data_IF_615861333326
#
_entry.id   IF_615861333326
#
_cell.length_a   1.000
_cell.length_b   1.000
_cell.length_c   1.000
_cell.angle_alpha   90.00
_cell.angle_beta   90.00
_cell.angle_gamma   90.00
#
_symmetry.space_group_name_H-M   'P 1'
#
loop_
_entity.id
_entity.type
_entity.pdbx_description
1 polymer ?
#
# COMPACT_ATOMS: atom_id res chain seq x y z
N UNK A 1 16.44 -30.76 -28.85
CA UNK A 1 15.74 -29.78 -28.67
C UNK A 1 14.25 -29.36 -28.62
N UNK A 2 13.58 -29.23 -27.95
CA UNK A 2 12.24 -28.33 -28.10
C UNK A 2 12.49 -27.62 -28.37
N UNK A 3 11.82 -26.85 -29.81
CA UNK A 3 11.57 -25.59 -29.71
C UNK A 3 11.30 -24.51 -29.48
N UNK A 4 11.46 -23.94 -28.32
CA UNK A 4 10.75 -22.90 -27.94
C UNK A 4 9.33 -21.84 -28.46
N UNK A 5 8.93 -22.06 -28.40
CA UNK A 5 8.04 -20.88 -30.09
C UNK A 5 8.52 -19.53 -29.14
N UNK A 6 9.04 -19.14 -30.74
CA UNK A 6 9.24 -17.42 -30.86
C UNK A 6 8.10 -17.24 -30.93
N UNK A 7 7.69 -15.62 -30.57
CA UNK A 7 6.82 -14.74 -30.88
C UNK A 7 6.19 -14.46 -32.42
N UNK A 8 7.52 -14.96 -33.33
CA UNK A 8 7.24 -14.74 -35.13
C UNK A 8 6.14 -15.83 -35.57
N UNK A 9 6.21 -17.41 -35.04
CA UNK A 9 5.06 -18.34 -34.79
C UNK A 9 3.93 -18.39 -34.68
N UNK A 10 3.12 -17.08 -33.97
CA UNK A 10 2.00 -16.97 -33.80
C UNK A 10 1.37 -15.63 -34.81
N UNK A 11 1.31 -15.71 -35.85
CA UNK A 11 0.50 -16.06 -36.72
C UNK A 11 -1.34 -15.68 -36.25
N UNK A 12 -2.03 -14.12 -36.97
CA UNK A 12 -3.16 -13.91 -36.52
C UNK A 12 -4.30 -15.56 -36.79
N UNK A 13 -3.93 -16.00 -37.67
CA UNK A 13 -4.99 -17.21 -38.05
C UNK A 13 -4.34 -18.22 -36.84
N UNK A 14 -3.26 -19.05 -36.61
CA UNK A 14 -2.73 -19.69 -35.61
C UNK A 14 -3.58 -18.93 -34.16
N UNK A 15 -3.39 -17.73 -34.13
CA UNK A 15 -4.19 -17.23 -32.66
C UNK A 15 -5.50 -17.16 -32.61
N UNK A 16 -6.33 -16.78 -34.01
CA UNK A 16 -7.80 -17.43 -33.65
C UNK A 16 -8.00 -18.88 -33.04
N UNK A 17 -7.73 -19.76 -33.84
CA UNK A 17 -7.17 -20.89 -33.97
C UNK A 17 -6.44 -21.39 -32.26
N UNK A 18 -5.69 -20.79 -31.87
CA UNK A 18 -6.01 -21.03 -30.10
C UNK A 18 -6.55 -20.48 -29.62
N UNK A 19 -7.45 -19.45 -29.56
CA UNK A 19 -7.79 -18.57 -28.93
C UNK A 19 -9.26 -19.48 -28.85
N UNK A 20 -9.80 -20.41 -30.01
CA UNK A 20 -10.46 -20.69 -30.30
C UNK A 20 -10.52 -22.17 -29.44
N UNK A 21 -9.24 -22.70 -29.30
CA UNK A 21 -9.37 -24.23 -28.54
C UNK A 21 -8.74 -24.02 -26.94
N UNK A 22 -9.05 -23.43 -26.85
CA UNK A 22 -7.85 -22.75 -25.25
C UNK A 22 -9.26 -22.21 -24.66
N UNK A 23 -9.48 -23.30 -23.10
CA UNK A 23 -10.49 -22.71 -22.63
C UNK A 23 -10.23 -21.81 -21.10
N UNK A 24 -11.52 -21.50 -20.88
CA UNK A 24 -10.78 -19.89 -19.49
C UNK A 24 -10.25 -20.59 -18.74
N UNK A 25 -9.20 -19.86 -17.71
CA UNK A 25 -8.16 -20.39 -16.93
C UNK A 25 -8.88 -21.07 -15.67
N UNK A 26 -10.36 -21.00 -15.17
CA UNK A 26 -10.99 -20.76 -14.21
C UNK A 26 -12.51 -20.05 -14.34
N UNK A 27 -12.57 -19.84 -13.35
CA UNK A 27 -14.33 -19.03 -12.98
C UNK A 27 -14.15 -17.78 -13.56
N UNK A 28 -15.35 -17.10 -14.31
CA UNK A 28 -15.16 -16.03 -14.70
C UNK A 28 -15.01 -15.32 -13.67
N UNK A 29 -14.81 -14.04 -13.89
CA UNK A 29 -14.59 -12.62 -12.89
C UNK A 29 -15.12 -11.43 -13.20
N UNK A 30 -16.20 -10.79 -13.02
CA UNK A 30 -15.94 -9.42 -13.65
C UNK A 30 -14.95 -8.42 -13.30
N UNK A 31 -15.22 -7.23 -14.25
CA UNK A 31 -14.11 -6.57 -14.08
C UNK A 31 -13.84 -5.29 -13.06
N UNK A 32 -15.40 -5.55 -12.46
CA UNK A 32 -15.27 -4.67 -11.15
C UNK A 32 -15.22 -5.69 -9.60
N UNK A 33 -15.38 -6.83 -9.86
CA UNK A 33 -14.38 -7.87 -8.67
C UNK A 33 -13.33 -7.65 -8.64
N UNK A 34 -12.58 -7.69 -9.87
CA UNK A 34 -11.06 -7.37 -10.27
C UNK A 34 -10.91 -5.78 -9.50
N UNK A 35 -11.53 -5.26 -10.16
CA UNK A 35 -10.83 -3.83 -9.40
C UNK A 35 -11.42 -3.72 -7.87
N UNK A 36 -12.19 -4.05 -7.76
CA UNK A 36 -12.73 -3.71 -5.99
C UNK A 36 -11.68 -4.98 -4.66
N UNK A 37 -11.51 -6.20 -5.72
CA UNK A 37 -10.11 -6.85 -4.80
C UNK A 37 -8.77 -5.82 -4.89
N UNK A 38 -8.20 -5.71 -6.34
CA UNK A 38 -7.07 -5.12 -6.31
C UNK A 38 -6.90 -3.76 -5.47
N UNK A 39 -7.96 -3.12 -5.62
CA UNK A 39 -7.37 -1.43 -4.99
C UNK A 39 -7.53 -1.48 -3.38
N UNK A 40 -7.82 -2.92 -3.37
CA UNK A 40 -7.87 -3.11 -1.43
C UNK A 40 -6.31 -2.89 -1.36
N UNK A 41 -5.15 -2.99 -2.14
CA UNK A 41 -4.09 -2.57 -2.05
C UNK A 41 -3.71 -0.81 -1.80
N UNK A 42 -4.43 -0.07 -2.71
CA UNK A 42 -4.28 1.12 -2.28
C UNK A 42 -4.89 2.12 -1.19
N UNK A 43 -6.58 1.25 -1.03
CA UNK A 43 -7.23 1.44 0.74
C UNK A 43 -5.76 1.06 1.91
N UNK A 44 -4.96 0.00 1.45
CA UNK A 44 -4.45 -0.42 3.00
C UNK A 44 -3.24 1.08 2.95
N UNK A 45 -2.55 1.58 1.58
CA UNK A 45 -2.03 2.70 1.83
C UNK A 45 -2.73 3.72 2.30
N UNK A 46 -4.05 4.38 2.19
CA UNK A 46 -4.91 5.45 2.72
C UNK A 46 -5.01 4.92 4.23
N UNK A 47 -5.14 3.42 4.22
CA UNK A 47 -5.74 3.68 6.18
C UNK A 47 -4.38 3.78 6.99
N UNK A 48 -3.04 2.99 6.52
CA UNK A 48 -1.98 2.87 7.17
C UNK A 48 -1.39 4.61 7.26
N UNK A 49 -2.16 5.64 6.73
CA UNK A 49 -1.55 6.63 6.79
C UNK A 49 -2.25 7.96 7.52
N UNK A 50 -4.08 6.99 7.48
CA UNK A 50 -4.65 7.59 8.33
C UNK A 50 -4.72 7.47 9.89
N UNK A 51 -4.62 6.35 9.85
CA UNK A 51 -4.50 5.45 11.08
C UNK A 51 -3.43 5.95 12.23
N UNK A 52 -2.67 6.33 12.26
CA UNK A 52 -0.94 6.84 12.96
C UNK A 52 -2.14 7.91 13.30
N UNK A 53 -2.47 9.30 13.04
CA UNK A 53 -2.74 10.48 13.01
C UNK A 53 -3.64 10.33 14.69
N UNK A 54 -4.96 9.18 14.52
CA UNK A 54 -5.26 8.75 15.39
C UNK A 54 -4.80 8.20 16.85
N UNK A 55 -3.42 7.12 16.48
CA UNK A 55 -2.80 6.42 17.18
C UNK A 55 -1.72 7.40 18.05
N UNK A 56 -0.78 8.03 17.30
CA UNK A 56 -0.14 8.84 18.15
C UNK A 56 -0.19 9.53 19.31
N UNK A 57 -1.53 10.49 19.87
CA UNK A 57 -1.86 10.34 21.16
C UNK A 57 -1.73 9.71 21.93
N UNK A 58 -2.17 8.44 21.92
CA UNK A 58 -1.72 7.40 22.99
C UNK A 58 0.12 7.07 22.94
N UNK A 59 0.51 7.11 21.61
CA UNK A 59 1.67 6.46 21.73
C UNK A 59 2.32 7.83 22.59
N UNK A 60 2.40 8.70 22.62
CA UNK A 60 2.88 9.77 23.81
C UNK A 60 3.11 9.09 24.95
N UNK A 61 1.86 8.22 25.34
CA UNK A 61 2.20 8.13 26.79
C UNK A 61 3.00 7.81 27.11
N UNK A 62 3.36 7.40 28.85
CA UNK A 62 4.17 6.82 29.28
C UNK A 62 3.98 5.20 29.12
N UNK A 63 4.67 4.20 29.31
CA UNK A 63 4.89 2.82 28.93
C UNK A 63 3.91 2.24 30.43
N UNK A 64 4.07 2.68 31.46
CA UNK A 64 3.43 2.26 32.40
C UNK A 64 2.13 2.61 32.31
N UNK A 65 1.79 3.93 31.35
CA UNK A 65 0.07 3.87 31.20
C UNK A 65 -0.43 3.39 29.47
N UNK A 66 0.49 2.33 29.17
CA UNK A 66 0.20 1.38 28.03
C UNK A 66 0.73 2.11 26.83
N UNK A 67 1.86 3.58 26.83
CA UNK A 67 2.33 4.45 25.68
C UNK A 67 3.67 3.47 25.31
N UNK A 68 4.40 4.76 24.43
CA UNK A 68 5.72 3.72 24.14
C UNK A 68 6.53 5.33 24.38
N UNK A 69 6.03 6.28 25.35
CA UNK A 69 6.78 7.33 25.72
C UNK A 69 7.83 8.26 24.91
N UNK A 70 7.06 8.42 23.65
CA UNK A 70 7.08 8.96 21.89
C UNK A 70 8.01 10.22 22.81
N UNK A 71 9.09 10.76 21.94
CA UNK A 71 8.99 12.34 21.77
C UNK A 71 9.02 12.60 20.28
N UNK A 72 8.63 14.02 20.09
CA UNK A 72 8.62 14.31 18.82
C UNK A 72 9.14 14.31 17.91
N UNK A 73 10.90 13.69 18.12
CA UNK A 73 11.68 13.58 16.73
C UNK A 73 11.46 11.94 16.56
N UNK A 74 11.15 11.05 17.75
CA UNK A 74 11.27 9.84 16.98
C UNK A 74 9.34 9.97 16.59
N UNK A 75 8.45 10.50 16.62
CA UNK A 75 7.50 10.50 15.89
C UNK A 75 7.93 10.81 14.38
N UNK A 76 8.67 12.04 13.77
CA UNK A 76 9.21 11.88 12.85
C UNK A 76 9.57 10.73 11.74
N UNK A 77 10.16 9.55 12.76
CA UNK A 77 10.95 8.77 12.41
C UNK A 77 9.51 7.52 12.28
N UNK A 78 8.86 7.48 12.63
CA UNK A 78 7.81 6.41 12.99
C UNK A 78 6.99 6.69 11.13
N UNK A 79 7.02 8.49 10.80
CA UNK A 79 6.50 8.25 9.02
C UNK A 79 7.33 8.34 8.06
N UNK A 80 8.66 8.80 8.60
CA UNK A 80 10.07 9.04 7.54
C UNK A 80 10.64 7.36 7.45
N UNK A 81 10.33 6.70 8.33
CA UNK A 81 11.03 4.97 7.72
C UNK A 81 10.21 4.59 7.29
N UNK A 82 8.53 4.31 7.07
CA UNK A 82 7.56 4.29 6.04
C UNK A 82 7.94 4.99 4.78
N UNK A 83 8.37 5.90 4.41
CA UNK A 83 8.45 6.30 3.48
C UNK A 83 9.77 6.03 2.91
N UNK A 84 10.98 5.76 3.62
CA UNK A 84 12.06 4.98 2.89
C UNK A 84 11.70 3.43 3.08
N UNK A 85 10.92 2.61 3.43
CA UNK A 85 10.39 1.20 3.02
C UNK A 85 9.87 1.56 1.83
N UNK A 86 8.74 2.27 1.45
CA UNK A 86 7.96 2.45 0.60
C UNK A 86 8.79 2.60 -1.21
N UNK A 87 10.17 3.45 -0.81
CA UNK A 87 10.89 3.82 -1.89
C UNK A 87 11.21 2.60 -2.58
N UNK A 88 11.67 1.83 -1.44
CA UNK A 88 13.09 0.15 -1.21
C UNK A 88 11.74 -0.65 -2.18
N UNK A 89 10.42 -0.98 -1.61
CA UNK A 89 9.20 -1.35 -1.78
C UNK A 89 8.71 -0.78 -3.61
N UNK A 90 8.39 0.41 -3.60
CA UNK A 90 8.94 0.66 -5.13
C UNK A 90 9.28 0.26 -6.50
N UNK A 91 10.92 0.30 -5.95
CA UNK A 91 12.22 0.00 -6.44
C UNK A 91 12.09 -1.27 -6.91
N UNK A 92 12.15 -2.14 -5.78
CA UNK A 92 11.60 -4.09 -6.14
C UNK A 92 10.53 -4.65 -6.43
N UNK A 93 9.65 -3.54 -5.95
CA UNK A 93 7.46 -4.52 -6.26
C UNK A 93 7.50 -4.26 -7.71
N UNK A 94 8.11 -3.50 -8.43
CA UNK A 94 8.06 -3.21 -10.14
C UNK A 94 8.89 -4.05 -10.63
N UNK A 95 10.12 -4.52 -10.40
CA UNK A 95 10.78 -6.32 -10.69
C UNK A 95 10.88 -7.00 -10.55
N UNK A 96 9.71 -7.62 -9.28
CA UNK A 96 9.27 -8.11 -8.77
C UNK A 96 8.01 -9.11 -9.68
N UNK A 97 7.22 -7.56 -9.94
CA UNK A 97 6.12 -7.74 -10.27
C UNK A 97 6.28 -8.58 -11.90
N UNK A 98 7.33 -7.57 -12.85
CA UNK A 98 7.69 -8.23 -13.98
C UNK A 98 7.97 -9.30 -14.35
N UNK A 99 8.97 -9.90 -13.31
CA UNK A 99 9.13 -11.32 -13.07
C UNK A 99 8.46 -12.70 -12.35
N UNK A 100 7.74 -12.18 -11.72
CA UNK A 100 7.17 -13.22 -11.10
C UNK A 100 5.24 -13.28 -11.18
N UNK A 101 4.98 -11.74 -11.98
CA UNK A 101 3.70 -11.45 -12.34
C UNK A 101 3.18 -10.56 -11.13
N UNK A 102 2.05 -9.67 -11.87
CA UNK A 102 1.36 -8.97 -11.06
C UNK A 102 0.63 -9.06 -9.81
N UNK A 103 -0.52 -10.50 -10.11
CA UNK A 103 -0.92 -11.26 -9.07
C UNK A 103 -0.28 -11.85 -7.96
N UNK A 104 0.85 -12.43 -8.59
CA UNK A 104 1.83 -13.39 -7.54
C UNK A 104 2.59 -12.24 -6.81
N UNK A 105 3.02 -11.04 -7.23
CA UNK A 105 3.67 -9.70 -6.57
C UNK A 105 2.75 -9.38 -5.32
N UNK A 106 1.57 -8.76 -5.99
CA UNK A 106 0.56 -8.46 -5.18
C UNK A 106 0.23 -9.29 -3.45
N UNK A 107 0.03 -10.51 -4.39
CA UNK A 107 0.04 -11.66 -2.83
C UNK A 107 1.57 -11.34 -2.14
N UNK A 108 2.51 -11.49 -2.83
CA UNK A 108 3.41 -11.58 -1.60
C UNK A 108 3.59 -10.42 -0.69
N UNK A 109 3.04 -9.07 -1.27
CA UNK A 109 3.17 -7.91 -0.70
C UNK A 109 2.06 -8.01 0.01
N UNK A 110 0.38 -8.30 0.36
CA UNK A 110 -0.47 -8.49 1.27
C UNK A 110 0.30 -8.88 2.37
N UNK A 111 0.84 -10.35 1.99
CA UNK A 111 1.47 -11.05 3.26
C UNK A 111 2.46 -10.35 3.93
N UNK A 112 3.77 -9.06 3.30
CA UNK A 112 4.39 -8.88 3.84
C UNK A 112 4.03 -7.51 4.79
N UNK A 113 2.84 -6.59 4.13
CA UNK A 113 1.62 -6.10 5.01
C UNK A 113 1.24 -6.67 6.18
N UNK A 114 0.75 -7.58 6.02
CA UNK A 114 0.29 -7.96 6.96
C UNK A 114 1.30 -8.45 8.80
N UNK A 115 2.22 -8.87 8.13
CA UNK A 115 3.36 -8.67 9.02
C UNK A 115 3.86 -7.59 9.50
N UNK A 116 3.86 -6.34 8.97
CA UNK A 116 4.32 -5.18 9.08
C UNK A 116 3.28 -4.44 9.74
N UNK A 117 1.91 -4.68 9.69
CA UNK A 117 0.55 -3.99 10.63
C UNK A 117 0.53 -4.87 11.46
N UNK A 118 0.88 -6.70 11.63
CA UNK A 118 0.74 -7.10 13.20
C UNK A 118 2.05 -6.73 14.15
N UNK A 119 3.39 -6.40 12.98
CA UNK A 119 4.40 -6.03 13.87
C UNK A 119 4.33 -4.66 14.54
N UNK A 120 3.82 -3.92 13.85
CA UNK A 120 3.61 -2.25 14.40
C UNK A 120 2.59 -2.54 15.46
N UNK A 121 1.64 -3.19 15.45
CA UNK A 121 0.57 -3.44 16.68
C UNK A 121 1.08 -4.17 17.84
N UNK A 122 2.14 -5.00 17.76
CA UNK A 122 2.25 -5.59 18.81
C UNK A 122 4.32 -4.98 19.09
N UNK A 123 4.45 -3.99 19.09
CA UNK A 123 5.78 -3.35 19.17
C UNK A 123 5.74 -2.89 20.78
N UNK A 124 6.85 -3.78 21.56
CA UNK A 124 7.27 -3.46 22.88
C UNK A 124 7.83 -2.50 23.28
N UNK A 125 9.01 -1.76 21.93
CA UNK A 125 9.46 -0.87 21.86
C UNK A 125 9.55 -0.08 20.50
N UNK A 126 9.80 1.00 20.25
CA UNK A 126 10.17 1.84 19.44
C UNK A 126 10.94 1.11 18.49
N UNK A 127 11.91 0.91 18.54
CA UNK A 127 13.01 -0.08 17.75
C UNK A 127 12.13 -0.96 16.85
N UNK A 128 11.49 -1.79 17.29
CA UNK A 128 10.38 -2.44 16.65
C UNK A 128 9.23 -2.37 15.76
N UNK A 129 8.73 -1.36 16.13
CA UNK A 129 7.81 -0.16 15.33
C UNK A 129 8.70 0.63 14.52
N UNK A 130 9.70 0.45 14.65
CA UNK A 130 10.60 1.27 13.69
C UNK A 130 11.31 0.65 12.20
N UNK A 131 11.52 -1.07 12.75
CA UNK A 131 11.47 -2.35 11.45
C UNK A 131 9.79 -2.37 11.22
N UNK A 132 9.02 -2.51 12.05
CA UNK A 132 7.79 -2.88 11.17
C UNK A 132 7.31 -1.51 10.39
N UNK A 133 7.22 -0.23 10.85
CA UNK A 133 7.24 0.55 10.06
C UNK A 133 8.10 0.43 8.57
N UNK A 134 9.19 0.05 8.13
CA UNK A 134 10.04 -0.17 7.16
C UNK A 134 9.51 -1.27 6.33
N UNK A 135 8.87 -2.43 7.22
CA UNK A 135 8.51 -3.51 6.35
C UNK A 135 7.38 -3.37 6.15
N UNK A 136 6.18 -2.48 6.42
CA UNK A 136 5.45 -2.23 5.80
C UNK A 136 5.18 -1.26 4.90
N UNK A 137 6.21 -0.44 5.13
CA UNK A 137 6.80 0.78 3.74
C UNK A 137 7.01 0.13 2.74
N UNK A 138 7.60 -0.98 2.79
CA UNK A 138 7.80 -1.54 1.20
C UNK A 138 7.14 -2.18 0.86
N UNK A 139 5.69 -2.74 1.84
CA UNK A 139 4.84 -3.36 1.09
C UNK A 139 3.62 -2.47 0.33
N UNK A 140 3.66 -1.42 0.95
CA UNK A 140 3.22 -0.12 0.22
C UNK A 140 3.17 0.15 -0.74
N UNK A 141 4.92 0.26 -0.92
CA UNK A 141 5.28 1.21 -1.98
C UNK A 141 5.29 -0.04 -3.38
N UNK A 142 5.60 -1.47 -2.99
CA UNK A 142 5.70 -2.30 -3.80
C UNK A 142 3.88 -2.26 -4.51
N UNK A 143 2.76 -2.25 -3.71
CA UNK A 143 1.35 -2.12 -3.91
C UNK A 143 1.89 -1.11 -4.90
N UNK A 144 1.93 0.30 -4.72
CA UNK A 144 1.21 1.59 -4.96
C UNK A 144 1.98 1.19 -6.80
N UNK A 145 3.44 0.84 -6.74
CA UNK A 145 3.54 0.26 -8.18
C UNK A 145 3.29 -1.03 -8.92
N UNK A 146 2.15 -1.86 -8.30
CA UNK A 146 2.03 -3.09 -9.31
C UNK A 146 0.41 -2.53 -9.43
N UNK A 147 -0.53 -2.20 -8.18
CA UNK A 147 -1.74 -2.36 -8.30
C UNK A 147 -2.26 -1.92 -9.89
N UNK A 148 -1.99 -0.10 -9.75
CA UNK A 148 -2.32 0.40 -11.00
C UNK A 148 -1.78 -0.41 -12.62
N UNK A 149 -1.00 -1.14 -12.51
CA UNK A 149 0.04 -1.48 -13.67
C UNK A 149 -1.18 -2.51 -13.94
N UNK A 150 -1.77 -3.45 -12.46
CA UNK A 150 -2.46 -4.59 -12.90
C UNK A 150 -3.74 -4.19 -13.65
N UNK A 151 -4.41 -3.26 -12.41
CA UNK A 151 -5.44 -2.64 -12.97
C UNK A 151 -5.55 -2.07 -14.31
N UNK A 152 -4.38 -1.52 -15.08
CA UNK A 152 -4.10 -0.92 -16.38
C UNK A 152 -4.08 -2.29 -17.48
N UNK A 153 -3.43 -3.20 -17.06
CA UNK A 153 -3.84 -4.10 -18.14
C UNK A 153 -4.11 -5.23 -18.18
N UNK A 154 -4.91 -5.50 -16.89
CA UNK A 154 -6.62 -6.06 -17.15
C UNK A 154 -7.80 -5.32 -17.56
N UNK A 155 -7.51 -4.22 -17.09
CA UNK A 155 -8.61 -3.17 -18.05
C UNK A 155 -8.94 -3.38 -19.82
N UNK A 156 -9.94 -3.42 -20.63
CA UNK A 156 -10.24 -3.01 -21.48
C UNK A 156 -10.08 -1.08 -22.26
N UNK A 157 -9.22 -1.34 -22.82
CA UNK A 157 -9.21 -0.15 -23.40
C UNK A 157 -9.79 1.63 -22.97
N UNK A 158 -11.13 1.33 -23.53
CA UNK A 158 -12.40 2.10 -23.12
C UNK A 158 -12.66 2.84 -21.44
N UNK A 159 -12.31 1.54 -20.22
CA UNK A 159 -12.26 1.93 -19.04
C UNK A 159 -11.29 1.98 -18.28
N UNK A 160 -9.81 1.93 -19.14
CA UNK A 160 -8.51 1.76 -17.88
C UNK A 160 -8.44 3.24 -17.38
N UNK A 161 -8.54 4.32 -18.05
CA UNK A 161 -8.30 5.13 -17.09
C UNK A 161 -9.42 5.49 -15.75
N UNK A 162 -11.03 4.95 -15.67
CA UNK A 162 -11.81 5.00 -14.67
C UNK A 162 -11.29 3.63 -13.67
N UNK A 163 -10.44 2.47 -14.22
CA UNK A 163 -10.37 1.87 -12.83
C UNK A 163 -8.67 2.26 -12.20
N UNK A 164 -7.89 3.07 -13.30
CA UNK A 164 -6.73 3.97 -12.49
C UNK A 164 -7.18 4.52 -11.61
N UNK A 165 -8.40 5.54 -12.08
CA UNK A 165 -8.62 6.43 -11.38
C UNK A 165 -9.29 6.06 -9.93
N UNK A 166 -10.04 4.88 -10.03
CA UNK A 166 -10.55 3.97 -8.94
C UNK A 166 -9.62 3.66 -7.70
N UNK A 167 -8.15 2.86 -8.10
CA UNK A 167 -7.40 3.03 -7.33
C UNK A 167 -6.98 4.21 -6.16
N UNK A 168 -6.60 5.16 -6.79
CA UNK A 168 -6.51 6.61 -6.43
C UNK A 168 -8.07 6.75 -5.32
N UNK A 169 -9.00 7.14 -5.83
CA UNK A 169 -9.82 6.98 -5.08
C UNK A 169 -9.81 6.10 -3.73
N UNK A 170 -9.42 4.98 -3.98
CA UNK A 170 -9.22 4.11 -3.05
C UNK A 170 -8.24 4.23 -1.75
N UNK A 171 -7.20 4.97 -2.24
CA UNK A 171 -6.59 5.37 -1.34
C UNK A 171 -7.43 6.66 -0.41
N UNK A 172 -7.60 7.62 -0.43
CA UNK A 172 -8.88 8.71 0.35
C UNK A 172 -9.84 8.01 0.93
N UNK A 173 -10.18 7.39 0.57
CA UNK A 173 -11.09 6.29 1.53
C UNK A 173 -10.67 5.49 1.85
N UNK A 174 -9.20 4.76 1.70
CA UNK A 174 -8.85 3.98 2.96
C UNK A 174 -8.62 4.86 4.40
N UNK A 175 -8.03 6.09 3.50
CA UNK A 175 -7.72 7.78 5.30
C UNK A 175 -8.81 7.81 5.71
N UNK A 176 -10.00 7.96 5.36
CA UNK A 176 -11.52 8.18 5.49
C UNK A 176 -12.21 7.17 6.43
N UNK A 177 -11.74 5.86 6.43
CA UNK A 177 -11.97 5.08 7.19
C UNK A 177 -11.17 4.80 8.68
N UNK A 178 -9.79 4.78 8.06
CA UNK A 178 -8.93 4.75 9.01
C UNK A 178 -9.30 5.82 10.07
N UNK A 179 -9.50 7.46 10.16
CA UNK A 179 -9.94 8.33 10.81
C UNK A 179 -11.71 7.88 11.51
N UNK A 180 -12.30 7.18 10.55
CA UNK A 180 -13.67 6.77 11.38
C UNK A 180 -13.31 5.81 12.23
N UNK A 181 -12.75 4.84 11.67
CA UNK A 181 -12.51 3.82 12.83
C UNK A 181 -11.56 4.62 14.57
N UNK A 182 -10.57 5.19 14.08
CA UNK A 182 -10.08 6.01 15.14
C UNK A 182 -10.77 6.70 16.20
N UNK A 183 -12.26 7.43 15.52
CA UNK A 183 -13.24 7.90 16.62
C UNK A 183 -13.86 7.01 16.68
N UNK A 184 -14.37 6.14 16.09
CA UNK A 184 -15.27 5.28 16.98
C UNK A 184 -14.50 4.15 18.00
N UNK A 185 -12.89 3.43 17.72
CA UNK A 185 -12.32 3.30 19.26
C UNK A 185 -11.78 4.18 20.17
N UNK A 186 -12.21 5.56 20.00
CA UNK A 186 -11.28 6.77 21.25
C UNK A 186 -12.47 6.62 21.78
N UNK A 187 -13.71 6.76 21.01
CA UNK A 187 -15.10 7.06 21.31
C UNK A 187 -15.23 5.27 22.51
N UNK A 188 -14.89 4.71 22.22
CA UNK A 188 -15.51 3.35 23.05
C UNK A 188 -13.96 3.27 24.28
N UNK A 189 -13.07 3.06 24.02
CA UNK A 189 -12.05 3.28 25.42
C UNK A 189 -11.77 4.45 25.67
N UNK A 190 -12.45 5.43 25.23
CA UNK A 190 -12.25 7.03 26.27
C UNK A 190 -10.87 7.73 25.38
N UNK A 191 -10.66 9.50 25.74
CA UNK A 191 -9.51 10.00 25.13
C UNK A 191 -8.74 9.13 25.50
N UNK A 192 -7.09 9.45 25.17
CA UNK A 192 -6.01 9.57 25.95
C UNK A 192 -6.05 10.03 27.19
N UNK A 193 -6.21 9.13 28.40
CA UNK A 193 -6.22 9.06 29.63
C UNK A 193 -5.35 8.60 30.60
N UNK A 194 -4.48 8.83 31.74
CA UNK A 194 -3.50 8.44 32.59
C UNK A 194 -3.98 8.82 34.19
N UNK A 195 -4.05 7.70 34.77
CA UNK A 195 -4.25 7.89 36.22
C UNK A 195 -2.97 8.11 37.18
N UNK A 196 -2.86 9.22 38.40
CA UNK A 196 -1.64 9.47 38.70
C UNK A 196 -1.18 9.25 39.85
N UNK A 197 -0.29 8.65 40.21
CA UNK A 197 -0.13 8.23 41.45
C UNK A 197 0.70 8.88 42.11
N UNK A 198 1.06 10.24 42.01
CA UNK A 198 1.34 11.32 42.63
C UNK A 198 0.72 12.69 41.74
N UNK A 199 1.22 13.83 42.48
CA UNK A 199 0.99 14.99 41.58
C UNK A 199 1.60 15.16 40.73
N UNK A 200 0.67 15.49 39.31
CA UNK A 200 2.03 15.89 37.79
C UNK A 200 2.08 17.76 38.60
N UNK A 201 3.31 18.24 38.64
CA UNK A 201 3.65 19.54 38.28
C UNK A 201 4.00 20.38 36.72
N UNK A 202 4.20 21.27 36.56
CA UNK A 202 4.58 21.78 35.56
C UNK A 202 6.12 22.51 35.72
N UNK A 203 6.79 22.78 35.12
CA UNK A 203 8.33 23.51 35.15
C UNK A 203 8.45 24.81 35.90
N UNK A 204 6.74 25.68 36.19
CA UNK A 204 6.47 26.45 36.94
C UNK A 204 6.57 26.16 38.51
N UNK A 205 5.89 24.55 38.89
CA UNK A 205 5.52 24.40 40.02
C UNK A 205 3.85 24.39 40.11
N UNK A 206 3.61 24.64 39.31
CA UNK A 206 1.90 24.12 38.91
C UNK A 206 1.24 23.13 39.34
N UNK A 207 0.47 22.59 39.69
CA UNK A 207 -0.29 21.37 39.43
C UNK A 207 -0.92 21.48 39.16
N UNK A 208 -0.85 20.33 37.62
CA UNK A 208 -2.11 20.10 36.96
C UNK A 208 -2.68 18.80 36.94
N UNK A 209 -2.49 18.01 37.78
CA UNK A 209 -3.34 17.04 38.33
C UNK A 209 -2.86 16.58 39.68
N UNK A 210 -3.59 15.89 40.52
CA UNK A 210 -3.79 15.51 41.54
C UNK A 210 -3.66 14.07 41.75
N UNK A 211 -2.78 13.29 42.91
CA UNK A 211 -2.67 11.87 42.66
C UNK A 211 -4.00 11.63 42.84
N UNK A 212 -4.39 10.41 42.69
CA UNK A 212 -5.46 9.75 42.40
C UNK A 212 -6.27 9.56 41.38
N UNK A 213 -5.97 10.89 40.64
CA UNK A 213 -7.23 11.39 39.38
C UNK A 213 -7.35 10.79 38.46
N UNK A 214 -7.85 10.42 37.42
CA UNK A 214 -7.54 9.85 36.42
C UNK A 214 -7.87 11.29 35.20
N UNK A 215 -6.91 11.75 34.74
CA UNK A 215 -6.63 12.87 33.61
C UNK A 215 -6.56 12.59 32.24
N UNK A 216 -7.14 13.80 31.85
CA UNK A 216 -6.49 13.55 30.25
C UNK A 216 -5.31 13.92 29.85
N UNK A 217 -4.57 13.39 28.75
CA UNK A 217 -3.24 13.06 28.80
C UNK A 217 -2.56 14.49 28.13
N UNK A 218 -3.51 15.37 27.80
CA UNK A 218 -3.14 16.70 27.17
C UNK A 218 -2.95 17.41 27.84
N UNK A 219 -3.93 17.58 29.07
CA UNK A 219 -4.12 18.26 29.89
C UNK A 219 -2.56 18.04 31.42
N UNK A 220 -2.04 16.76 30.96
CA UNK A 220 -0.51 16.59 32.12
C UNK A 220 0.77 16.05 31.10
N UNK A 221 0.36 16.00 29.73
CA UNK A 221 1.43 15.93 28.98
C UNK A 221 2.83 17.06 29.69
N UNK A 222 2.28 18.47 29.54
CA UNK A 222 3.65 19.12 30.38
C UNK A 222 4.01 19.05 31.30
N UNK A 223 3.91 17.96 32.39
CA UNK A 223 4.13 17.69 33.36
C UNK A 223 5.67 17.37 33.83
N UNK A 224 6.52 18.05 34.19
CA UNK A 224 7.97 17.74 34.10
C UNK A 224 8.69 16.40 34.97
N UNK A 225 7.81 16.15 35.60
CA UNK A 225 7.78 14.76 36.36
C UNK A 225 6.61 13.43 35.99
N UNK A 226 5.99 13.68 34.69
CA UNK A 226 4.94 12.48 34.33
C UNK A 226 5.43 11.42 34.07
N UNK A 227 6.78 11.10 33.88
CA UNK A 227 7.10 9.88 33.79
C UNK A 227 7.22 8.78 35.10
N UNK A 228 7.08 9.49 36.06
CA UNK A 228 7.35 8.59 37.58
C UNK A 228 5.84 8.96 38.31
N UNK A 229 5.20 9.97 38.12
CA UNK A 229 3.33 9.90 38.60
C UNK A 229 2.83 9.37 37.61
N UNK A 230 2.81 8.91 36.67
CA UNK A 230 1.89 8.22 35.66
C UNK A 230 1.73 6.47 36.03
N UNK A 231 0.44 6.45 36.63
CA UNK A 231 0.15 5.09 36.97
C UNK A 231 -0.61 4.34 35.10
N UNK A 232 -1.51 3.52 35.52
CA UNK A 232 -1.82 2.94 34.71
C UNK A 232 -3.14 4.25 33.71
N UNK A 233 -3.00 3.90 32.62
CA UNK A 233 -3.84 4.62 31.95
C UNK A 233 -4.50 3.49 30.53
N UNK A 234 -5.27 4.32 29.09
CA UNK A 234 -5.68 3.23 28.31
C UNK A 234 -4.68 3.66 27.04
N UNK A 235 -3.09 3.88 27.29
CA UNK A 235 -2.42 4.22 26.38
C UNK A 235 -2.17 2.97 25.17
N UNK A 236 -2.56 1.62 25.66
CA UNK A 236 -2.69 0.59 24.38
C UNK A 236 -3.45 0.43 23.77
N UNK A 237 -4.49 1.64 23.64
CA UNK A 237 -5.18 2.01 22.35
C UNK A 237 -4.63 1.83 20.54
N UNK A 238 -3.71 2.59 21.14
CA UNK A 238 -2.97 2.65 19.84
C UNK A 238 -2.82 1.21 18.99
N UNK A 239 -2.79 0.16 19.99
CA UNK A 239 -2.25 -1.20 19.26
C UNK A 239 -3.79 -1.70 18.68
N UNK A 240 -4.62 -1.51 18.92
CA UNK A 240 -5.91 -1.93 18.68
C UNK A 240 -6.73 -1.25 17.43
N UNK A 241 -6.52 0.30 17.27
CA UNK A 241 -6.03 1.01 16.43
C UNK A 241 -5.45 0.26 14.79
N UNK A 242 -3.91 -0.08 14.88
CA UNK A 242 -2.69 -0.92 13.96
C UNK A 242 -3.18 -1.90 13.85
N UNK A 243 -3.75 -2.95 14.49
CA UNK A 243 -4.44 -4.31 14.33
C UNK A 243 -5.19 -4.01 13.32
N UNK A 244 -6.43 -2.96 13.34
CA UNK A 244 -7.34 -3.15 12.60
C UNK A 244 -7.45 -2.77 10.82
N UNK A 245 -5.72 -2.40 10.37
CA UNK A 245 -5.17 -2.36 9.01
C UNK A 245 -4.88 -3.71 8.70
N UNK A 246 -5.05 -4.52 9.67
CA UNK A 246 -4.75 -6.18 9.08
C UNK A 246 -6.32 -6.76 8.41
N UNK A 247 -7.03 -6.33 8.24
CA UNK A 247 -8.20 -6.96 7.99
C UNK A 247 -8.80 -6.81 6.90
N UNK A 248 -8.17 -5.15 6.23
CA UNK A 248 -8.47 -5.17 4.60
C UNK A 248 -7.10 -6.30 4.27
N UNK A 249 -5.86 -6.64 4.63
CA UNK A 249 -4.65 -6.75 4.21
C UNK A 249 -5.59 -8.52 3.70
N UNK A 250 -5.68 -9.13 5.03
CA UNK A 250 -6.23 -10.57 4.68
C UNK A 250 -6.91 -10.74 3.91
N UNK A 251 -8.42 -9.88 3.58
CA UNK A 251 -9.35 -9.24 2.22
C UNK A 251 -8.34 -9.26 1.17
N UNK A 252 -7.55 -8.73 0.98
CA UNK A 252 -6.26 -8.61 0.04
C UNK A 252 -5.76 -10.05 -0.58
N UNK A 253 -5.26 -10.34 0.28
CA UNK A 253 -4.60 -11.57 0.30
C UNK A 253 -5.41 -12.83 -0.28
N UNK A 254 -6.81 -12.90 0.58
CA UNK A 254 -7.36 -13.82 -0.04
C UNK A 254 -8.03 -13.31 -1.00
N UNK A 255 -8.33 -12.18 -1.65
CA UNK A 255 -9.38 -11.94 -2.53
C UNK A 255 -8.31 -12.16 -4.16
N UNK A 256 -7.48 -11.33 -4.12
CA UNK A 256 -6.21 -11.42 -4.94
C UNK A 256 -6.26 -12.87 -5.57
N UNK A 257 -5.78 -13.73 -4.63
CA UNK A 257 -5.52 -15.41 -4.95
C UNK A 257 -6.47 -15.78 -6.12
N UNK A 258 -7.60 -15.64 -6.12
CA UNK A 258 -9.16 -15.80 -6.99
C UNK A 258 -9.07 -15.19 -8.10
N UNK A 259 -8.27 -14.11 -8.56
CA UNK A 259 -8.35 -12.96 -9.65
C UNK A 259 -7.65 -13.60 -10.42
N UNK A 260 -7.61 -13.52 -12.27
CA UNK A 260 -6.60 -13.89 -12.37
C UNK A 260 -5.26 -12.93 -12.53
N UNK A 261 -4.26 -13.77 -13.85
CA UNK A 261 -3.16 -12.72 -13.79
C UNK A 261 -3.61 -12.16 -14.93
N UNK A 262 -2.45 -11.28 -14.94
CA UNK A 262 -2.25 -10.34 -15.97
C UNK A 262 -2.46 -11.11 -17.85
N UNK A 263 -2.78 -10.76 -18.57
CA UNK A 263 -2.98 -11.57 -20.00
C UNK A 263 -1.78 -10.44 -20.38
N UNK A 264 -1.69 -9.42 -20.38
CA UNK A 264 -0.29 -8.71 -20.69
C UNK A 264 1.21 -9.89 -20.63
N UNK A 265 1.34 -9.56 -18.89
CA UNK A 265 2.53 -10.35 -18.63
C UNK A 265 2.97 -12.18 -18.69
N UNK A 266 1.26 -12.92 -19.00
CA UNK A 266 1.58 -13.97 -19.79
C UNK A 266 2.10 -13.82 -21.27
N UNK A 267 1.59 -12.39 -22.02
CA UNK A 267 1.84 -12.61 -23.44
C UNK A 267 3.39 -11.81 -23.37
N UNK A 268 3.54 -10.55 -22.98
CA UNK A 268 5.04 -10.78 -22.94
C UNK A 268 6.30 -11.89 -22.12
N UNK A 269 5.63 -12.92 -21.42
CA UNK A 269 6.48 -14.15 -21.01
C UNK A 269 6.37 -15.01 -22.39
N UNK A 270 5.62 -14.87 -23.64
CA UNK A 270 5.51 -15.71 -24.36
C UNK A 270 5.00 -17.25 -23.60
N UNK A 271 3.74 -17.22 -23.12
CA UNK A 271 2.63 -17.58 -22.42
C UNK A 271 1.80 -17.58 -23.10
N UNK A 272 1.06 -18.09 -24.04
CA UNK A 272 0.23 -17.41 -24.69
C UNK A 272 -1.17 -18.01 -24.81
N UNK A 273 -0.80 -19.24 -24.26
CA UNK A 273 -1.87 -20.76 -23.89
C UNK A 273 -2.41 -19.82 -22.31
N UNK A 274 -1.73 -19.10 -21.26
CA UNK A 274 -1.81 -18.99 -20.43
C UNK A 274 -2.79 -17.56 -20.48
N UNK A 275 -2.14 -16.73 -21.53
CA UNK A 275 -2.79 -15.67 -21.48
C UNK A 275 -4.35 -15.40 -22.50
N UNK A 276 -4.44 -16.34 -23.26
CA UNK A 276 -5.21 -16.45 -23.73
C UNK A 276 -7.20 -17.12 -22.49
N UNK A 277 -6.22 -17.88 -21.71
CA UNK A 277 -7.07 -18.58 -20.56
C UNK A 277 -7.57 -17.24 -19.70
N UNK A 278 -6.64 -16.78 -18.91
CA UNK A 278 -6.71 -15.10 -18.65
C UNK A 278 -7.85 -14.42 -18.80
N UNK A 279 -7.32 -14.35 -20.09
CA UNK A 279 -8.77 -13.09 -20.79
C UNK A 279 -9.83 -13.68 -20.82
N UNK A 280 -10.12 -14.53 -21.42
CA UNK A 280 -11.46 -15.31 -21.03
C UNK A 280 -12.25 -15.24 -20.04
N UNK A 281 -11.38 -15.34 -18.99
CA UNK A 281 -11.57 -15.10 -17.47
C UNK A 281 -12.76 -13.56 -16.91
N UNK A 282 -12.21 -12.78 -18.04
CA UNK A 282 -12.44 -11.27 -17.80
C UNK A 282 -13.33 -10.80 -18.85
N UNK A 283 -13.19 -11.37 -20.45
CA UNK A 283 -13.89 -11.08 -21.49
C UNK A 283 -14.82 -11.58 -22.01
N UNK A 284 -16.02 -11.01 -22.09
CA UNK A 284 -16.93 -11.72 -22.66
C UNK A 284 -16.99 -11.83 -24.39
N UNK A 285 -16.37 -13.20 -24.27
CA UNK A 285 -16.17 -13.50 -25.93
C UNK A 285 -17.52 -13.78 -26.59
N UNK A 286 -18.75 -12.88 -26.58
CA UNK A 286 -19.75 -12.64 -27.31
C UNK A 286 -19.85 -11.23 -27.66
N UNK A 287 -19.16 -10.09 -26.64
CA UNK A 287 -19.10 -8.89 -26.82
C UNK A 287 -17.65 -8.33 -26.90
N UNK A 288 -16.74 -9.24 -26.88
CA UNK A 288 -15.46 -9.07 -26.64
C UNK A 288 -14.20 -9.78 -28.24
N UNK A 289 -13.53 -9.02 -28.72
CA UNK A 289 -12.52 -9.65 -29.80
C UNK A 289 -11.64 -9.88 -29.21
N UNK A 290 -11.63 -11.30 -28.42
CA UNK A 290 -10.59 -11.79 -27.42
C UNK A 290 -9.52 -12.04 -28.52
N UNK A 291 -9.33 -12.51 -29.87
CA UNK A 291 -8.78 -12.87 -30.84
C UNK A 291 -7.36 -11.88 -31.63
N UNK A 292 -8.76 -10.34 -31.78
CA UNK A 292 -8.32 -8.99 -31.92
C UNK A 292 -7.78 -8.76 -30.77
N UNK A 293 -7.79 -8.57 -29.33
CA UNK A 293 -6.67 -8.23 -28.14
C UNK A 293 -5.72 -9.02 -27.73
N UNK A 294 -5.47 -10.21 -28.24
CA UNK A 294 -4.30 -10.97 -28.20
C UNK A 294 -3.23 -10.71 -29.52
N UNK A 295 -3.96 -10.14 -30.31
CA UNK A 295 -2.88 -9.90 -31.75
C UNK A 295 -2.42 -8.59 -31.19
N UNK A 296 -3.02 -7.82 -31.15
CA UNK A 296 -2.48 -6.50 -30.50
C UNK A 296 -1.46 -6.13 -29.16
N UNK A 297 -1.14 -7.58 -28.38
CA UNK A 297 -0.86 -8.16 -27.11
C UNK A 297 0.68 -8.05 -28.05
N UNK A 298 0.55 -9.34 -28.68
CA UNK A 298 1.72 -9.80 -29.66
C UNK A 298 2.08 -8.70 -30.42
N UNK A 299 1.63 -8.20 -31.30
CA UNK A 299 2.50 -7.02 -32.34
C UNK A 299 2.96 -6.00 -31.14
N UNK A 300 2.66 -5.46 -30.28
CA UNK A 300 3.45 -4.65 -29.04
C UNK A 300 4.76 -5.01 -28.78
N UNK A 301 4.60 -6.51 -28.37
CA UNK A 301 5.68 -7.38 -27.86
C UNK A 301 6.82 -7.58 -29.30
N UNK A 302 6.27 -7.37 -29.98
CA UNK A 302 7.41 -8.00 -31.22
C UNK A 302 7.70 -6.41 -31.43
N UNK A 303 7.23 -5.24 -31.47
CA UNK A 303 7.73 -4.21 -31.16
C UNK A 303 8.71 -4.21 -30.75
N UNK A 304 8.60 -4.32 -29.71
CA UNK A 304 9.55 -4.07 -28.11
C UNK A 304 11.28 -5.28 -28.39
N UNK A 305 10.79 -6.26 -28.67
CA UNK A 305 11.57 -7.20 -28.67
C UNK A 305 12.69 -6.78 -29.99
N UNK A 306 12.13 -5.94 -30.94
CA UNK A 306 13.01 -5.45 -31.84
C UNK A 306 14.19 -4.15 -31.30
N UNK A 307 13.67 -3.49 -30.44
CA UNK A 307 14.10 -2.60 -30.19
C UNK A 307 15.46 -2.64 -28.87
N UNK A 308 16.48 -2.06 -28.88
CA UNK A 308 17.42 -2.33 -27.35
C UNK A 308 16.81 -1.91 -26.53
N UNK A 309 16.96 -2.40 -25.29
CA UNK A 309 16.57 -1.95 -24.24
C UNK A 309 17.95 -1.35 -23.63
N UNK A 310 17.61 0.05 -23.51
CA UNK A 310 18.35 0.98 -22.98
C UNK A 310 18.73 0.78 -21.41
N UNK A 311 19.73 0.69 -21.26
CA UNK A 311 20.18 0.92 -19.58
C UNK A 311 20.38 1.99 -19.11
N UNK A 312 20.11 1.81 -17.95
CA UNK A 312 20.34 3.54 -17.04
C UNK A 312 21.08 4.85 -17.98
N UNK A 313 22.49 3.73 -17.97
CA UNK A 313 23.13 4.93 -18.47
C UNK A 313 23.56 5.23 -20.21
N UNK A 314 22.70 4.71 -20.69
CA UNK A 314 22.40 5.35 -21.80
C UNK A 314 21.03 6.42 -21.75
N UNK A 315 19.99 5.66 -20.89
CA UNK A 315 19.29 7.02 -20.72
C UNK A 315 19.48 8.38 -20.39
N UNK A 316 20.78 8.62 -19.56
CA UNK A 316 21.05 9.45 -18.38
C UNK A 316 22.00 10.42 -19.71
N UNK A 317 22.12 9.12 -21.02
CA UNK A 317 23.12 10.02 -21.81
C UNK A 317 22.93 10.93 -22.78
N UNK A 318 21.60 10.75 -23.14
CA UNK A 318 20.16 11.08 -23.91
C UNK A 318 19.99 12.22 -23.95
N UNK A 319 19.92 13.40 -24.27
CA UNK A 319 19.43 14.57 -23.63
C UNK A 319 17.79 14.69 -23.28
N UNK A 320 16.99 14.59 -24.38
CA UNK A 320 15.30 14.10 -24.32
C UNK A 320 14.86 13.25 -22.82
N UNK A 321 15.89 12.01 -22.91
CA UNK A 321 15.60 11.14 -21.82
C UNK A 321 15.40 11.43 -20.12
N UNK A 322 17.04 12.33 -20.40
CA UNK A 322 17.14 12.74 -18.61
C UNK A 322 16.49 14.19 -18.45
N UNK A 323 16.21 14.80 -19.62
CA UNK A 323 14.92 16.00 -19.03
C UNK A 323 13.67 15.76 -18.68
N UNK A 324 13.17 14.35 -19.50
CA UNK A 324 12.18 13.68 -18.75
C UNK A 324 12.14 13.20 -17.31
N UNK A 325 13.32 12.43 -17.03
CA UNK A 325 13.53 11.98 -15.92
C UNK A 325 13.45 12.51 -15.00
N UNK A 326 14.41 13.92 -15.12
CA UNK A 326 14.15 15.26 -14.13
C UNK A 326 13.40 15.68 -14.21
N UNK A 327 12.47 16.02 -15.26
CA UNK A 327 10.93 16.65 -14.64
C UNK A 327 9.69 15.48 -14.00
N UNK A 328 10.24 14.36 -14.14
CA UNK A 328 9.77 13.50 -13.25
C UNK A 328 10.31 13.19 -11.51
N UNK A 329 11.52 13.20 -11.61
CA UNK A 329 11.84 13.80 -9.99
C UNK A 329 11.51 14.78 -9.67
N UNK A 330 11.83 16.42 -10.10
CA UNK A 330 11.51 17.50 -9.87
C UNK A 330 9.49 17.59 -9.50
N UNK A 331 8.79 16.93 -9.96
CA UNK A 331 7.50 16.57 -9.46
C UNK A 331 7.05 15.62 -8.67
N UNK A 332 7.82 14.57 -8.25
CA UNK A 332 7.90 13.54 -7.26
C UNK A 332 8.07 14.41 -5.98
N UNK A 333 9.51 15.21 -6.31
CA UNK A 333 10.20 15.87 -4.84
C UNK A 333 8.73 17.03 -4.13
N UNK A 334 8.24 17.56 -6.05
CA UNK A 334 7.80 18.75 -5.40
C UNK A 334 6.12 18.78 -4.80
N UNK A 335 5.59 17.26 -5.01
CA UNK A 335 4.36 16.62 -4.24
C UNK A 335 4.84 16.44 -2.73
N UNK A 336 5.44 15.55 -2.79
CA UNK A 336 6.17 15.66 -1.10
C UNK A 336 5.96 16.40 -0.34
N UNK A 337 7.14 17.58 -1.19
CA UNK A 337 7.47 19.00 -0.40
C UNK A 337 5.84 19.84 -0.24
N UNK A 338 5.09 19.67 -0.94
CA UNK A 338 3.78 20.47 -0.70
C UNK A 338 3.07 20.03 1.06
N UNK A 339 3.83 19.09 1.32
CA UNK A 339 3.69 19.02 2.91
C UNK A 339 2.23 18.32 3.03
N UNK A 340 1.44 17.52 2.11
CA UNK A 340 0.33 16.71 2.40
C UNK A 340 0.73 15.84 3.15
N UNK A 341 1.33 15.09 3.60
CA UNK A 341 1.42 14.02 4.48
C UNK A 341 1.56 14.41 5.63
N UNK A 342 2.64 15.63 6.21
CA UNK A 342 2.82 16.52 7.33
C UNK A 342 1.16 17.30 7.65
N UNK A 343 -0.01 17.38 7.09
CA UNK A 343 -0.88 18.12 7.35
C UNK A 343 -2.15 16.86 7.46
N UNK A 344 -1.69 15.53 7.14
CA UNK A 344 -2.83 14.41 7.43
C UNK A 344 -2.06 13.68 8.83
N UNK A 345 -0.69 13.33 8.81
CA UNK A 345 -0.58 13.37 10.23
C UNK A 345 -0.53 14.17 11.83
N UNK A 346 -0.75 15.29 11.37
CA UNK A 346 -0.63 16.36 12.42
C UNK A 346 -2.18 16.92 12.29
N UNK A 347 -3.38 16.85 11.60
CA UNK A 347 -4.34 17.04 11.44
C UNK A 347 -5.07 17.13 13.03
N UNK A 348 -5.03 16.11 13.74
CA UNK A 348 -5.51 15.73 14.98
C UNK A 348 -5.06 16.59 16.24
N UNK A 349 -3.69 17.46 16.34
CA UNK A 349 -2.72 18.62 16.92
C UNK A 349 -3.32 20.11 16.77
N UNK A 350 -4.14 20.41 15.39
CA UNK A 350 -4.16 21.88 14.63
C UNK A 350 -5.76 21.89 15.45
#
# INVERSE_FOLDING_TARGET
>A
MSNVPTIDDYTPDKVRDLVASTPASGKKRSLGAIAAVATLGSLLFGYDTGVIAGALPYMYMPGNAGGLHMTTFEEGWVGGLLCIGAAAGAFFGGRLSDRYGRRHNITLLAIVFLFGAIGCAIAPNIWVLYLARIILGFAVGGASATVPVFLGETAPKRLRGVLVATDQMMIVFGQFMAFSMNAVIARLQGGPTVTLTGDAVDASGNVLGHAGSSVAWETVQAAVNIAEVSGAGNGLTWRYMLILCSLPAIALWIGIRMMPESSRWYAANLRIVEAVGSLKRVRDEKKDDVAGELNEMLEVQRAESKQEKWSLSQILKVKWARKLLYIGIVLGIADQLTGINTAMYYTPKI
#
